data_IF_998253930609
#
_entry.id   IF_998253930609
#
_cell.length_a   1.000
_cell.length_b   1.000
_cell.length_c   1.000
_cell.angle_alpha   90.00
_cell.angle_beta   90.00
_cell.angle_gamma   90.00
#
_symmetry.space_group_name_H-M   'P 1'
#
loop_
_entity.id
_entity.type
_entity.pdbx_description
1 polymer ?
#
# COMPACT_ATOMS: atom_id res chain seq x y z
N UNK A 1 -43.28 -12.17 -20.18
CA UNK A 1 -42.75 -10.54 -19.49
C UNK A 1 -42.90 -11.44 -17.90
N UNK A 2 -41.18 -11.14 -18.11
CA UNK A 2 -40.52 -11.34 -16.60
C UNK A 2 -39.78 -10.27 -16.03
N UNK A 3 -40.26 -10.05 -14.63
CA UNK A 3 -39.48 -9.26 -14.08
C UNK A 3 -38.13 -9.17 -13.46
N UNK A 4 -36.96 -8.31 -13.88
CA UNK A 4 -35.85 -8.49 -13.34
C UNK A 4 -35.58 -8.58 -11.61
N UNK A 5 -34.80 -9.14 -10.97
CA UNK A 5 -34.18 -9.80 -9.96
C UNK A 5 -33.49 -8.14 -9.23
N UNK A 6 -33.99 -7.38 -8.45
CA UNK A 6 -33.06 -6.14 -7.90
C UNK A 6 -31.70 -6.66 -7.13
N UNK A 7 -31.07 -5.93 -7.89
CA UNK A 7 -29.47 -5.81 -7.40
C UNK A 7 -29.29 -4.95 -6.00
N UNK A 8 -29.64 -5.48 -5.21
CA UNK A 8 -29.10 -4.52 -4.02
C UNK A 8 -27.60 -4.50 -3.82
N UNK A 9 -27.51 -2.87 -3.79
CA UNK A 9 -26.00 -2.41 -3.39
C UNK A 9 -25.45 -3.05 -2.27
N UNK A 10 -25.33 -4.14 -1.74
CA UNK A 10 -24.96 -4.34 -0.48
C UNK A 10 -23.18 -4.94 0.03
N UNK A 11 -22.52 -5.15 -1.52
CA UNK A 11 -21.29 -6.32 -1.01
C UNK A 11 -19.90 -5.30 -1.12
N UNK A 12 -20.24 -3.91 -1.72
CA UNK A 12 -18.85 -3.54 -1.76
C UNK A 12 -18.17 -2.60 -0.36
N UNK A 13 -19.33 -2.91 0.56
CA UNK A 13 -18.27 -1.52 1.88
C UNK A 13 -18.17 -2.53 2.43
N UNK A 14 -18.21 -3.97 2.75
CA UNK A 14 -17.64 -4.90 3.76
C UNK A 14 -16.34 -5.20 3.73
N UNK A 15 -15.07 -5.07 2.98
CA UNK A 15 -13.91 -5.43 2.94
C UNK A 15 -13.28 -4.42 4.05
N UNK A 16 -14.02 -3.44 4.20
CA UNK A 16 -13.26 -2.22 5.12
C UNK A 16 -14.04 -1.93 6.62
N UNK A 17 -15.06 -2.40 7.07
CA UNK A 17 -15.42 -2.54 8.41
C UNK A 17 -15.37 -3.67 8.66
N UNK A 18 -14.76 -4.61 9.55
CA UNK A 18 -14.75 -5.61 9.92
C UNK A 18 -15.80 -6.00 10.83
N UNK A 19 -17.05 -6.39 10.59
CA UNK A 19 -18.17 -6.73 11.00
C UNK A 19 -18.25 -8.28 10.87
N UNK A 20 -17.93 -8.49 12.41
CA UNK A 20 -18.11 -9.85 12.65
C UNK A 20 -19.05 -11.03 12.52
N UNK A 21 -19.13 -11.59 11.57
CA UNK A 21 -20.28 -12.58 11.35
C UNK A 21 -19.35 -13.68 12.32
N UNK A 22 -21.02 -14.58 12.90
CA UNK A 22 -20.57 -15.65 13.83
C UNK A 22 -20.82 -16.91 13.41
N UNK A 23 -19.34 -17.38 12.48
CA UNK A 23 -18.94 -19.05 12.08
C UNK A 23 -17.53 -18.54 11.91
N UNK A 24 -17.25 -19.63 12.77
CA UNK A 24 -15.64 -19.71 13.29
C UNK A 24 -14.87 -19.90 12.10
N UNK A 25 -13.69 -18.97 12.14
CA UNK A 25 -12.28 -18.99 11.46
C UNK A 25 -11.29 -18.23 12.91
N UNK A 26 -9.98 -19.01 12.38
CA UNK A 26 -9.13 -18.68 13.15
C UNK A 26 -8.79 -17.36 14.03
N UNK A 27 -8.17 -17.91 15.64
CA UNK A 27 -7.94 -16.84 17.04
C UNK A 27 -7.09 -15.79 16.11
N UNK A 28 -6.23 -16.04 15.06
CA UNK A 28 -5.29 -14.90 15.08
C UNK A 28 -6.18 -13.56 14.59
N UNK A 29 -6.16 -12.69 14.65
CA UNK A 29 -6.52 -11.13 13.90
C UNK A 29 -5.24 -10.60 12.63
N UNK A 30 -4.41 -11.30 12.67
CA UNK A 30 -3.41 -11.11 12.08
C UNK A 30 -4.23 -11.74 10.72
N UNK A 31 -4.61 -12.77 10.73
CA UNK A 31 -5.12 -13.98 9.72
C UNK A 31 -6.23 -13.06 9.17
N UNK A 32 -6.43 -12.78 8.32
CA UNK A 32 -7.26 -12.04 7.36
C UNK A 32 -8.22 -13.27 7.28
N UNK A 33 -9.14 -14.00 6.83
CA UNK A 33 -9.62 -15.23 6.77
C UNK A 33 -9.43 -15.32 5.00
N UNK A 34 -8.93 -16.41 5.17
CA UNK A 34 -9.36 -16.87 3.60
C UNK A 34 -7.83 -16.63 2.88
N UNK A 35 -6.68 -16.07 3.18
CA UNK A 35 -5.80 -15.80 2.50
C UNK A 35 -5.07 -17.43 3.22
N UNK A 36 -4.59 -18.13 1.87
CA UNK A 36 -3.59 -18.99 1.79
C UNK A 36 -2.67 -18.70 2.50
N UNK A 37 -1.83 -19.46 3.62
CA UNK A 37 -0.55 -19.34 4.24
C UNK A 37 0.53 -19.39 3.43
N UNK A 38 -0.20 -19.45 2.28
CA UNK A 38 1.36 -19.80 0.90
C UNK A 38 1.96 -18.68 0.34
N UNK A 39 2.80 -18.88 0.84
CA UNK A 39 4.26 -18.02 0.21
C UNK A 39 4.79 -18.54 -1.34
N UNK A 40 4.81 -18.02 -2.31
CA UNK A 40 5.10 -18.27 -3.54
C UNK A 40 5.99 -17.56 -4.32
N UNK A 41 6.70 -18.75 -5.14
CA UNK A 41 7.79 -17.18 -6.14
C UNK A 41 6.69 -17.68 -7.41
N UNK A 42 6.41 -16.80 -8.35
CA UNK A 42 5.96 -16.79 -9.73
C UNK A 42 6.84 -15.64 -10.29
N UNK A 43 7.10 -16.39 -11.28
CA UNK A 43 7.45 -16.35 -13.06
C UNK A 43 6.17 -15.55 -13.34
N UNK A 44 6.55 -14.43 -14.40
CA UNK A 44 5.75 -13.96 -15.52
C UNK A 44 6.19 -12.91 -16.23
N UNK A 45 5.63 -12.99 -17.47
CA UNK A 45 6.00 -12.20 -18.38
C UNK A 45 5.02 -11.01 -18.79
N UNK A 46 5.58 -9.65 -18.61
CA UNK A 46 4.82 -8.71 -18.64
C UNK A 46 5.65 -7.52 -19.77
N UNK A 47 5.25 -7.01 -21.35
CA UNK A 47 5.49 -6.44 -21.58
C UNK A 47 6.78 -7.11 -22.33
N UNK A 48 6.99 -8.40 -22.78
CA UNK A 48 7.55 -9.14 -23.48
C UNK A 48 8.99 -8.91 -22.13
N UNK A 49 8.96 -8.69 -21.32
CA UNK A 49 10.21 -9.06 -19.99
C UNK A 49 9.71 -9.86 -18.69
N UNK A 50 10.43 -10.51 -18.91
CA UNK A 50 10.70 -11.74 -17.78
C UNK A 50 10.83 -11.54 -16.31
N UNK A 51 9.70 -11.23 -15.55
CA UNK A 51 9.40 -11.02 -14.04
C UNK A 51 9.35 -12.09 -13.11
N UNK A 52 9.64 -11.73 -11.38
CA UNK A 52 9.57 -12.31 -10.64
C UNK A 52 8.92 -11.43 -9.64
N UNK A 53 7.97 -12.34 -8.74
CA UNK A 53 7.58 -11.79 -7.19
C UNK A 53 7.61 -12.91 -6.64
N UNK A 54 8.01 -12.58 -5.58
CA UNK A 54 7.81 -13.54 -4.53
C UNK A 54 7.20 -12.74 -2.99
N UNK A 55 6.10 -13.71 -2.37
CA UNK A 55 4.99 -12.90 -1.83
C UNK A 55 4.01 -13.91 -0.97
N UNK A 56 3.21 -13.42 -0.38
CA UNK A 56 1.89 -14.44 -0.17
C UNK A 56 1.17 -14.00 -1.32
N UNK A 57 0.54 -15.63 -1.51
CA UNK A 57 -0.60 -15.34 -2.61
C UNK A 57 -2.32 -15.29 -1.82
N UNK A 58 -2.34 -14.29 -2.18
CA UNK A 58 -3.78 -13.29 -1.59
C UNK A 58 -4.97 -13.97 -2.04
N UNK A 59 -4.79 -13.86 -3.46
CA UNK A 59 -6.20 -14.47 -4.15
C UNK A 59 -5.64 -15.26 -5.29
N UNK A 60 -6.26 -16.27 -5.73
CA UNK A 60 -6.05 -17.20 -6.78
C UNK A 60 -7.41 -17.40 -7.74
N UNK A 61 -7.75 -16.91 -8.82
CA UNK A 61 -9.06 -18.18 -9.45
C UNK A 61 -8.68 -18.25 -10.79
N UNK A 62 -8.39 -20.08 -10.79
CA UNK A 62 -8.98 -20.57 -12.45
C UNK A 62 -9.18 -19.67 -13.64
N UNK A 63 -7.96 -19.31 -14.38
CA UNK A 63 -8.31 -18.66 -15.71
C UNK A 63 -8.43 -16.87 -15.39
N UNK A 64 -8.48 -16.66 -14.33
CA UNK A 64 -8.79 -15.12 -13.94
C UNK A 64 -7.49 -14.27 -13.13
N UNK A 65 -6.49 -15.26 -12.88
CA UNK A 65 -5.18 -14.27 -12.59
C UNK A 65 -4.71 -14.97 -11.24
N UNK A 66 -3.76 -14.13 -10.71
CA UNK A 66 -3.34 -14.40 -9.17
C UNK A 66 -2.63 -13.19 -8.47
N UNK A 67 -3.11 -12.35 -7.21
CA UNK A 67 -2.38 -11.47 -6.61
C UNK A 67 -1.60 -12.12 -5.56
N UNK A 68 -0.73 -11.56 -5.23
CA UNK A 68 0.49 -11.82 -4.82
C UNK A 68 0.53 -10.44 -4.29
N UNK A 69 0.51 -10.12 -2.71
CA UNK A 69 1.65 -9.73 -1.55
C UNK A 69 3.11 -9.60 -1.40
N UNK A 70 3.81 -8.87 -1.83
CA UNK A 70 5.32 -8.88 -1.62
C UNK A 70 5.58 -8.32 0.09
N UNK A 71 6.48 -8.41 0.52
CA UNK A 71 7.31 -8.35 1.59
C UNK A 71 7.19 -6.63 2.11
N UNK A 72 7.42 -5.71 0.94
CA UNK A 72 7.17 -4.84 1.17
C UNK A 72 5.46 -3.96 1.40
N UNK A 73 4.67 -4.93 1.18
CA UNK A 73 3.13 -4.47 1.19
C UNK A 73 2.58 -4.03 0.07
N UNK A 74 2.92 -4.37 -1.25
CA UNK A 74 3.25 -4.25 -2.56
C UNK A 74 1.95 -5.29 -3.20
N UNK A 75 0.87 -4.97 -3.74
CA UNK A 75 -0.21 -6.00 -4.69
C UNK A 75 -0.02 -5.84 -6.11
N UNK A 76 0.74 -7.31 -6.76
CA UNK A 76 0.85 -7.63 -8.01
C UNK A 76 -0.53 -8.33 -8.30
N UNK A 77 -1.18 -7.88 -9.60
CA UNK A 77 -1.66 -8.74 -10.24
C UNK A 77 -1.11 -9.29 -11.18
N UNK A 78 -1.28 -11.00 -11.56
CA UNK A 78 -0.55 -11.21 -12.75
C UNK A 78 -1.92 -12.07 -13.71
N UNK A 79 -1.97 -11.32 -14.38
CA UNK A 79 -2.51 -12.34 -15.76
C UNK A 79 -2.34 -13.82 -16.45
N UNK A 80 -3.44 -14.54 -16.27
CA UNK A 80 -3.52 -16.01 -16.39
C UNK A 80 -2.44 -16.08 -18.06
N UNK A 81 -2.33 -15.00 -18.81
CA UNK A 81 -1.56 -15.06 -20.53
C UNK A 81 -0.24 -15.20 -20.27
N UNK A 82 0.12 -14.17 -18.87
CA UNK A 82 1.76 -13.59 -18.72
C UNK A 82 2.14 -14.58 -17.31
N UNK A 83 1.39 -15.29 -16.96
CA UNK A 83 1.80 -15.92 -15.75
C UNK A 83 2.93 -17.66 -16.87
N UNK A 84 4.01 -17.98 -16.35
CA UNK A 84 4.95 -19.03 -16.52
C UNK A 84 5.32 -20.19 -15.76
N UNK A 85 5.03 -20.04 -14.36
CA UNK A 85 5.30 -20.45 -13.35
C UNK A 85 5.23 -20.30 -11.92
N UNK A 86 4.99 -21.50 -11.05
CA UNK A 86 4.74 -20.84 -9.58
C UNK A 86 5.74 -21.82 -8.66
N UNK A 87 6.40 -21.48 -7.69
CA UNK A 87 6.65 -22.22 -6.63
C UNK A 87 6.07 -22.06 -5.04
N UNK A 88 5.66 -23.02 -4.72
CA UNK A 88 5.14 -22.95 -3.34
C UNK A 88 6.84 -22.63 -2.50
N UNK A 89 6.55 -22.02 -1.40
CA UNK A 89 7.60 -21.98 -0.43
C UNK A 89 6.97 -22.31 1.13
N UNK A 90 7.76 -23.34 1.51
CA UNK A 90 7.57 -23.65 2.77
C UNK A 90 7.92 -23.01 3.89
N UNK A 91 8.45 -21.89 4.01
CA UNK A 91 8.40 -19.87 4.95
C UNK A 91 7.78 -19.61 4.48
N UNK A 92 7.42 -18.60 5.58
CA UNK A 92 6.78 -17.93 5.63
C UNK A 92 7.92 -16.14 5.35
N UNK A 93 7.74 -15.40 4.25
CA UNK A 93 9.06 -14.37 4.28
C UNK A 93 9.03 -13.14 5.15
N UNK A 94 9.97 -12.88 5.61
CA UNK A 94 10.00 -11.64 6.45
C UNK A 94 9.42 -10.40 5.85
N UNK A 95 8.85 -9.60 6.76
CA UNK A 95 7.98 -8.53 6.31
C UNK A 95 9.56 -7.35 6.20
N UNK A 96 9.79 -6.47 5.04
CA UNK A 96 10.81 -5.70 4.92
C UNK A 96 10.59 -4.95 6.09
N UNK A 97 11.92 -4.27 6.56
CA UNK A 97 12.24 -3.72 7.52
C UNK A 97 12.27 -2.31 7.13
N UNK A 98 11.71 -0.98 7.65
CA UNK A 98 11.70 -0.10 7.24
C UNK A 98 12.47 0.67 6.79
N UNK A 99 13.78 0.50 7.19
CA UNK A 99 14.98 0.91 6.85
C UNK A 99 15.46 0.34 5.57
N UNK A 100 15.17 -0.84 5.11
CA UNK A 100 15.58 -1.79 3.62
C UNK A 100 14.43 -1.09 3.10
N UNK A 101 13.29 -0.85 2.97
CA UNK A 101 12.41 -0.24 2.89
C UNK A 101 12.49 0.99 1.92
N UNK A 102 13.08 2.05 3.01
CA UNK A 102 13.63 3.11 3.09
C UNK A 102 14.68 3.56 1.55
N UNK A 103 15.84 2.59 2.09
CA UNK A 103 16.68 2.27 0.98
C UNK A 103 16.33 1.59 -0.12
N UNK A 104 15.38 1.07 -0.73
CA UNK A 104 14.94 0.38 -2.17
C UNK A 104 14.22 1.74 -2.61
N UNK A 105 13.49 2.10 -2.05
CA UNK A 105 12.32 3.70 -2.42
C UNK A 105 13.19 4.84 -2.95
N UNK A 106 14.68 5.09 -2.06
CA UNK A 106 15.04 6.43 -2.84
C UNK A 106 15.28 6.03 -4.38
N UNK A 107 15.79 4.57 -4.88
CA UNK A 107 15.85 4.49 -6.13
C UNK A 107 14.44 5.16 -7.09
N UNK A 108 13.32 5.70 -6.50
CA UNK A 108 12.14 6.46 -7.15
C UNK A 108 12.41 7.72 -6.92
N UNK A 109 13.17 8.34 -5.98
CA UNK A 109 12.94 9.83 -5.73
C UNK A 109 14.36 10.69 -6.96
N UNK A 110 14.31 11.82 -6.62
CA UNK A 110 16.03 12.46 -7.24
C UNK A 110 17.20 11.77 -6.18
N UNK A 111 17.98 12.56 -7.15
CA UNK A 111 19.56 12.51 -6.56
C UNK A 111 19.20 12.77 -4.77
N UNK A 112 20.23 12.22 -3.61
CA UNK A 112 20.32 13.13 -2.91
C UNK A 112 19.44 13.11 -1.94
N UNK A 113 18.23 12.16 -2.35
CA UNK A 113 16.98 12.18 -1.07
C UNK A 113 17.36 11.04 0.00
N UNK A 114 16.58 11.37 0.78
CA UNK A 114 16.79 10.73 2.16
C UNK A 114 15.12 10.13 2.88
N UNK A 115 15.79 9.05 4.14
CA UNK A 115 14.27 8.54 4.39
C UNK A 115 14.57 8.90 5.56
N UNK A 116 13.65 8.86 6.21
CA UNK A 116 13.20 8.75 7.74
C UNK A 116 12.12 7.90 8.55
N UNK A 117 12.06 7.16 9.30
CA UNK A 117 10.80 6.13 9.74
C UNK A 117 10.11 6.38 10.97
N UNK A 118 9.01 5.84 11.10
CA UNK A 118 8.56 5.60 12.41
C UNK A 118 8.08 4.34 12.91
N UNK A 119 7.31 4.11 13.67
CA UNK A 119 6.39 2.77 13.83
C UNK A 119 5.52 2.10 12.45
N UNK A 120 4.61 3.45 12.19
CA UNK A 120 4.26 3.16 11.30
C UNK A 120 4.25 3.36 9.58
N UNK A 121 5.18 4.70 9.29
CA UNK A 121 5.74 5.11 8.33
C UNK A 121 7.13 4.98 8.08
N UNK A 122 7.50 5.20 6.68
CA UNK A 122 8.25 5.21 6.07
C UNK A 122 8.56 6.42 5.05
N UNK A 123 9.16 7.58 5.52
CA UNK A 123 9.20 8.85 4.61
C UNK A 123 10.56 9.14 3.68
N UNK A 124 10.69 8.92 2.55
CA UNK A 124 11.69 9.33 1.62
C UNK A 124 11.64 10.51 0.76
N UNK A 125 12.17 11.20 1.23
CA UNK A 125 12.03 13.11 0.79
C UNK A 125 13.20 13.88 0.08
N UNK A 126 13.18 14.61 -0.83
CA UNK A 126 14.38 15.51 -1.16
C UNK A 126 13.64 16.94 -0.50
N UNK A 127 13.01 17.57 -0.18
CA UNK A 127 13.09 18.39 0.56
C UNK A 127 13.62 18.45 1.91
N UNK A 128 13.75 19.50 2.67
CA UNK A 128 14.28 19.55 4.07
C UNK A 128 13.76 18.31 5.18
N UNK A 129 14.37 17.90 6.40
CA UNK A 129 14.72 16.98 7.25
C UNK A 129 13.68 17.70 8.22
N UNK A 130 13.45 19.44 8.47
CA UNK A 130 12.00 19.75 9.43
C UNK A 130 10.85 19.31 8.46
N UNK A 131 10.75 19.62 7.30
CA UNK A 131 9.44 19.14 6.47
C UNK A 131 9.36 17.81 6.63
N UNK A 132 10.46 17.03 6.64
CA UNK A 132 9.98 15.87 6.37
C UNK A 132 9.39 14.98 8.10
N UNK A 133 10.08 15.77 9.15
CA UNK A 133 9.90 15.43 10.54
C UNK A 133 8.53 15.49 10.96
N UNK A 134 8.21 16.95 10.21
CA UNK A 134 6.77 16.98 10.74
C UNK A 134 5.95 16.37 9.79
N UNK A 135 6.14 15.84 8.51
CA UNK A 135 5.03 15.22 8.15
C UNK A 135 5.16 13.63 8.34
N UNK A 136 5.62 13.34 9.40
CA UNK A 136 6.03 12.00 9.49
C UNK A 136 4.85 12.02 11.33
N UNK A 137 5.25 13.16 11.69
CA UNK A 137 4.50 13.08 13.07
C UNK A 137 2.90 13.42 12.65
N UNK A 138 2.86 14.33 11.54
CA UNK A 138 1.39 14.22 11.37
C UNK A 138 0.87 13.04 11.09
N UNK A 139 1.42 12.29 10.10
CA UNK A 139 0.75 10.86 9.96
C UNK A 139 0.98 9.79 11.22
N UNK A 140 2.09 9.79 12.37
CA UNK A 140 1.47 8.95 13.28
C UNK A 140 0.56 9.68 14.45
N UNK A 141 0.08 10.91 14.15
CA UNK A 141 -0.77 11.45 15.05
C UNK A 141 -2.57 10.98 14.36
N UNK A 142 -2.23 11.45 13.45
CA UNK A 142 -3.69 10.67 12.35
C UNK A 142 -4.09 9.49 12.59
N UNK A 143 -2.77 8.23 12.73
CA UNK A 143 -2.84 6.90 12.79
C UNK A 143 -3.64 6.80 14.48
N UNK A 144 -2.68 7.11 15.45
CA UNK A 144 -3.15 7.27 16.57
C UNK A 144 -4.78 7.61 17.11
N UNK A 145 -4.72 8.74 16.15
CA UNK A 145 -6.33 9.15 16.73
C UNK A 145 -7.47 8.64 15.68
N UNK A 146 -7.37 8.18 14.45
CA UNK A 146 -8.18 6.65 13.79
C UNK A 146 -8.27 5.59 14.49
N UNK A 147 -7.02 5.37 15.14
CA UNK A 147 -7.53 4.28 15.88
C UNK A 147 -8.29 4.17 17.44
N UNK A 148 -7.93 5.53 17.95
CA UNK A 148 -8.63 5.85 19.30
C UNK A 148 -10.06 5.96 18.82
N UNK A 149 -10.42 6.61 17.79
CA UNK A 149 -11.63 7.18 17.50
C UNK A 149 -12.85 5.73 17.02
N UNK A 150 -12.05 4.62 16.45
CA UNK A 150 -12.52 3.33 16.00
C UNK A 150 -13.10 2.45 17.55
N UNK A 151 -11.72 2.93 18.28
CA UNK A 151 -11.57 2.02 19.63
C UNK A 151 -12.98 2.38 20.55
N UNK A 152 -13.12 4.21 20.11
CA UNK A 152 -14.51 4.74 21.58
C UNK A 152 -15.54 4.15 20.59
N UNK A 153 -15.62 3.48 19.61
CA UNK A 153 -16.94 2.95 18.77
C UNK A 153 -16.89 1.32 18.64
N UNK A 154 -16.30 0.69 19.96
CA UNK A 154 -16.41 -0.60 20.12
C UNK A 154 -15.62 -1.30 18.73
N UNK A 155 -15.29 -0.87 17.86
CA UNK A 155 -14.19 -1.76 16.97
C UNK A 155 -12.86 -1.57 17.01
N UNK A 156 -12.55 -2.60 17.57
CA UNK A 156 -10.46 -3.22 17.27
C UNK A 156 -10.32 -2.95 16.27
N UNK A 157 -9.25 -2.23 15.49
CA UNK A 157 -8.57 -2.53 14.56
C UNK A 157 -7.35 -3.23 14.42
N UNK A 158 -6.93 -3.61 13.58
CA UNK A 158 -5.99 -4.40 13.34
C UNK A 158 -4.58 -3.78 12.99
N UNK A 159 -3.93 -3.70 13.55
CA UNK A 159 -2.42 -3.17 13.27
C UNK A 159 -1.86 -3.52 11.88
N UNK A 160 -1.50 -2.27 11.03
CA UNK A 160 -0.97 -2.51 9.80
C UNK A 160 0.41 -3.84 9.86
N UNK A 161 0.24 -4.54 9.09
CA UNK A 161 1.23 -5.58 8.98
C UNK A 161 2.88 -4.38 7.88
N UNK A 162 2.56 -3.87 7.59
CA UNK A 162 3.95 -2.86 6.77
C UNK A 162 3.85 -1.72 7.10
N UNK A 163 4.75 -0.29 7.04
CA UNK A 163 4.70 0.64 7.50
C UNK A 163 4.32 1.18 6.42
N UNK A 164 3.80 2.07 6.13
CA UNK A 164 3.40 2.87 4.99
C UNK A 164 4.75 3.64 4.54
N UNK A 165 4.53 3.38 2.87
CA UNK A 165 5.43 4.31 2.85
C UNK A 165 5.22 5.64 2.22
N UNK A 166 5.71 6.77 2.02
CA UNK A 166 5.38 8.10 1.46
C UNK A 166 6.32 9.24 1.18
N UNK A 167 6.03 9.52 -0.18
CA UNK A 167 7.38 9.88 -1.52
C UNK A 167 6.85 10.75 -1.25
N UNK A 168 7.68 11.96 -0.43
CA UNK A 168 7.76 13.43 -0.56
C UNK A 168 8.58 14.31 -1.88
N UNK A 169 8.32 14.78 -2.50
CA UNK A 169 9.10 15.33 -3.67
C UNK A 169 9.35 16.98 -3.28
N UNK A 170 9.99 17.71 -3.69
CA UNK A 170 9.81 19.05 -2.93
C UNK A 170 9.79 20.10 -4.51
N UNK A 171 9.35 19.56 -5.53
CA UNK A 171 8.83 19.82 -6.59
C UNK A 171 7.74 18.89 -7.40
N UNK A 172 6.73 19.98 -7.80
CA UNK A 172 5.95 19.37 -8.22
C UNK A 172 6.23 18.65 -9.95
N UNK A 173 7.18 19.16 -10.42
CA UNK A 173 7.58 18.62 -11.89
C UNK A 173 8.49 16.97 -11.27
N UNK A 174 8.88 16.93 -10.02
CA UNK A 174 9.68 15.50 -9.65
C UNK A 174 8.33 15.05 -9.76
N UNK A 175 7.38 14.85 -8.58
CA UNK A 175 6.43 14.55 -8.60
C UNK A 175 5.44 13.92 -9.55
N UNK A 176 5.28 14.88 -10.56
CA UNK A 176 4.33 14.86 -11.55
C UNK A 176 5.20 13.97 -12.91
N UNK A 177 6.34 13.77 -12.42
CA UNK A 177 7.34 12.94 -13.24
C UNK A 177 7.29 11.08 -12.66
N UNK A 178 6.95 10.87 -11.38
CA UNK A 178 7.38 10.08 -10.94
C UNK A 178 5.70 9.46 -11.23
N UNK A 179 4.63 10.57 -10.30
CA UNK A 179 2.95 9.86 -10.77
C UNK A 179 2.20 9.53 -12.04
N UNK A 180 2.99 10.12 -12.90
CA UNK A 180 2.88 10.06 -14.51
C UNK A 180 2.16 8.50 -14.79
N UNK A 181 3.40 8.03 -13.87
CA UNK A 181 3.72 6.61 -14.41
C UNK A 181 2.82 5.65 -13.73
N UNK A 182 1.88 6.38 -13.00
CA UNK A 182 0.85 5.13 -12.29
C UNK A 182 -0.45 5.64 -12.79
N UNK A 183 -0.87 7.22 -12.72
CA UNK A 183 -2.26 7.16 -13.57
C UNK A 183 -2.09 8.72 -14.75
N UNK A 184 -3.41 8.73 -15.36
CA UNK A 184 -3.34 9.84 -16.02
C UNK A 184 -4.02 11.25 -15.46
N UNK A 185 -2.87 12.38 -15.54
CA UNK A 185 -3.68 13.34 -14.56
C UNK A 185 -3.17 13.76 -13.66
N UNK A 186 -1.67 13.68 -13.15
CA UNK A 186 -0.94 13.51 -12.04
C UNK A 186 -1.00 14.93 -12.08
N UNK A 187 -0.69 15.86 -12.99
CA UNK A 187 -0.78 17.36 -12.84
C UNK A 187 -1.75 18.09 -12.18
N UNK A 188 -2.73 17.33 -12.09
CA UNK A 188 -3.97 18.68 -11.51
C UNK A 188 -4.28 17.71 -9.76
N UNK A 189 -3.31 16.63 -9.00
CA UNK A 189 -3.41 16.05 -8.01
C UNK A 189 -2.53 16.87 -7.15
N UNK A 190 -2.51 16.90 -5.67
CA UNK A 190 -0.98 17.43 -4.80
C UNK A 190 -0.51 16.46 -4.37
N UNK A 191 -1.32 15.21 -4.06
CA UNK A 191 -0.39 13.77 -3.64
C UNK A 191 -1.43 12.74 -4.27
N UNK A 192 -1.23 11.36 -3.83
CA UNK A 192 -2.28 10.59 -4.33
C UNK A 192 -1.80 8.67 -2.96
N UNK A 193 -2.78 7.22 -2.65
CA UNK A 193 -2.50 6.67 -1.83
C UNK A 193 -2.69 5.63 -3.58
N UNK A 194 -1.82 4.76 -3.56
CA UNK A 194 -2.09 4.09 -5.06
C UNK A 194 -1.97 2.63 -4.02
N UNK A 195 -3.07 1.80 -3.92
CA UNK A 195 -3.29 0.52 -3.79
C UNK A 195 -2.64 -0.76 -4.02
N UNK A 196 -2.28 -0.70 -5.07
CA UNK A 196 -1.06 -1.84 -5.68
C UNK A 196 0.55 -1.74 -5.23
N UNK A 197 0.95 -0.41 -5.03
CA UNK A 197 2.00 0.23 -4.49
C UNK A 197 2.73 -0.15 -2.99
N UNK A 198 1.13 0.36 -2.26
CA UNK A 198 0.80 0.72 -0.87
C UNK A 198 1.64 1.74 -0.77
N UNK A 199 1.64 2.93 -1.43
CA UNK A 199 2.42 4.06 -1.62
C UNK A 199 1.25 5.10 -1.09
N UNK A 200 1.73 6.38 -0.37
CA UNK A 200 1.38 7.59 -0.57
C UNK A 200 2.67 8.38 -1.49
N UNK A 201 2.42 9.66 -2.43
CA UNK A 201 3.52 10.06 -2.79
C UNK A 201 2.49 11.30 -3.15
N UNK A 202 3.01 12.41 -2.71
CA UNK A 202 3.15 14.10 -3.02
C UNK A 202 4.22 15.09 -2.98
N UNK A 203 3.95 16.31 -3.29
CA UNK A 203 5.13 17.11 -3.00
C UNK A 203 4.95 17.99 -2.03
N UNK A 204 6.06 19.05 -1.98
CA UNK A 204 5.83 20.03 -0.86
C UNK A 204 4.65 21.60 -1.20
N UNK A 205 3.92 21.90 -0.41
CA UNK A 205 3.58 22.95 -0.99
C UNK A 205 3.87 24.18 -0.60
N UNK A 206 4.56 24.15 0.34
CA UNK A 206 5.06 25.69 1.30
C UNK A 206 5.98 26.69 0.13
N UNK A 207 6.42 26.01 -0.82
CA UNK A 207 6.74 26.83 -1.95
C UNK A 207 5.07 27.37 -2.82
N UNK A 208 4.31 27.11 -2.80
CA UNK A 208 3.00 27.44 -2.85
C UNK A 208 2.46 28.26 -1.71
N UNK A 209 3.02 29.75 -1.83
CA UNK A 209 2.87 30.95 -0.77
C UNK A 209 1.26 30.30 0.51
N UNK A 210 2.01 30.27 2.06
CA UNK A 210 1.29 30.40 2.55
C UNK A 210 1.05 29.44 3.81
N UNK A 211 1.86 27.92 3.38
CA UNK A 211 0.96 27.14 4.35
C UNK A 211 2.48 25.92 5.16
N UNK A 212 3.24 27.02 5.88
CA UNK A 212 4.00 26.46 7.17
C UNK A 212 3.96 26.59 8.35
N UNK A 213 2.60 25.88 9.16
CA UNK A 213 2.19 25.79 10.33
C UNK A 213 3.60 26.09 11.08
N UNK A 214 3.02 27.41 12.08
CA UNK A 214 4.18 27.45 13.21
C UNK A 214 4.61 26.42 14.02
N UNK A 215 6.19 26.45 14.36
CA UNK A 215 6.20 25.29 15.15
C UNK A 215 5.75 25.31 16.50
#
# INVERSE_FOLDING_TARGET
MVRPPSLTWGALLLALVGLRQPFGLSADPRALPGLLNNHVRISYEEDSEKKNITGELVAERPGFGYLVLDSDGGLTAIDPKEFRSMDTLDTVLPITSATEMGQKLLALMPAGSQFIASEHFVVCFNTTETYARWNIDLYEKLYKSFHRFWKSKGVELVEPRFPLAALVFEKKADYVRYASREFKGSENTFGYYHQGTNRLASYDLTGIEGMIPAG
#
